data_IF_001990866457
#
_entry.id   IF_001990866457
#
_cell.length_a   1.000
_cell.length_b   1.000
_cell.length_c   1.000
_cell.angle_alpha   90.00
_cell.angle_beta   90.00
_cell.angle_gamma   90.00
#
_symmetry.space_group_name_H-M   'P 1'
#
loop_
_entity.id
_entity.type
_entity.pdbx_description
1 polymer ?
#
# COMPACT_ATOMS: atom_id res chain seq x y z
N UNK A 1 -4.54 -78.50 37.19
CA UNK A 1 -2.93 -78.41 36.97
C UNK A 1 -2.61 -76.96 36.56
N UNK A 2 -2.11 -76.09 37.56
CA UNK A 2 -1.56 -75.10 37.03
C UNK A 2 -0.48 -75.13 36.86
N UNK A 3 -0.02 -74.81 35.58
CA UNK A 3 1.23 -75.04 35.04
C UNK A 3 2.22 -73.91 35.86
N UNK A 4 3.09 -74.00 36.15
CA UNK A 4 4.32 -73.60 37.09
C UNK A 4 4.75 -72.26 36.11
N UNK A 5 4.38 -71.52 36.93
CA UNK A 5 5.13 -69.65 36.35
C UNK A 5 6.05 -69.41 35.08
N UNK A 6 5.21 -69.34 33.84
CA UNK A 6 5.10 -68.52 33.11
C UNK A 6 5.70 -67.41 33.48
N UNK A 7 6.97 -66.74 32.97
CA UNK A 7 7.29 -65.06 33.18
C UNK A 7 6.97 -64.42 31.98
N UNK A 8 5.49 -64.12 32.22
CA UNK A 8 5.26 -62.98 30.85
C UNK A 8 5.94 -62.00 31.34
N UNK A 9 6.98 -61.54 30.24
CA UNK A 9 7.37 -60.50 30.57
C UNK A 9 7.02 -59.19 29.31
N UNK A 10 7.37 -58.31 29.92
CA UNK A 10 6.95 -56.83 29.44
C UNK A 10 8.14 -55.45 29.52
N UNK A 11 7.86 -55.40 28.33
CA UNK A 11 8.94 -54.43 27.59
C UNK A 11 8.66 -53.37 26.71
N UNK A 12 8.16 -52.18 27.45
CA UNK A 12 8.13 -50.69 26.79
C UNK A 12 9.07 -49.70 26.54
N UNK A 13 9.35 -49.83 24.81
CA UNK A 13 9.86 -48.43 24.85
C UNK A 13 9.40 -47.39 24.47
N UNK A 14 9.60 -46.16 25.21
CA UNK A 14 9.48 -44.87 25.19
C UNK A 14 10.74 -43.92 24.78
N UNK A 15 10.81 -43.11 23.43
CA UNK A 15 11.51 -42.23 22.86
C UNK A 15 11.92 -41.15 23.64
N UNK A 16 11.48 -40.68 24.63
CA UNK A 16 12.17 -39.45 25.41
C UNK A 16 11.97 -39.64 27.08
N UNK A 17 12.94 -38.65 27.61
CA UNK A 17 12.59 -38.67 29.11
C UNK A 17 11.73 -37.46 29.80
N UNK A 18 10.41 -38.27 29.64
CA UNK A 18 9.36 -37.46 30.79
C UNK A 18 8.40 -38.50 31.16
N UNK A 19 7.59 -38.14 31.86
CA UNK A 19 7.07 -38.90 32.44
C UNK A 19 6.23 -40.45 31.61
N UNK A 20 7.07 -41.58 31.79
CA UNK A 20 7.28 -42.59 31.23
C UNK A 20 5.76 -43.62 31.18
N UNK A 21 5.46 -44.40 29.81
CA UNK A 21 4.18 -44.95 30.17
C UNK A 21 4.59 -45.76 30.98
N UNK A 22 3.28 -46.70 31.43
CA UNK A 22 3.67 -47.94 32.84
C UNK A 22 2.51 -48.65 31.63
N UNK A 23 2.76 -49.93 32.44
CA UNK A 23 1.88 -51.37 32.17
C UNK A 23 1.60 -51.80 33.64
N UNK A 24 0.47 -52.30 33.57
CA UNK A 24 -0.03 -52.49 34.78
C UNK A 24 0.68 -53.99 35.27
N UNK A 25 0.31 -54.91 36.26
CA UNK A 25 -0.08 -56.49 36.14
C UNK A 25 -0.76 -57.23 34.66
N UNK A 26 -0.52 -58.02 34.27
CA UNK A 26 -2.01 -59.09 33.79
C UNK A 26 -2.42 -59.96 34.57
N UNK A 27 -3.90 -59.43 34.64
CA UNK A 27 -4.76 -60.45 35.04
C UNK A 27 -5.41 -61.35 34.58
N UNK A 28 -5.82 -62.90 34.63
CA UNK A 28 -6.73 -63.53 34.20
C UNK A 28 -7.97 -63.06 34.53
N UNK A 29 -8.71 -62.79 33.33
CA UNK A 29 -10.48 -62.32 33.64
C UNK A 29 -11.20 -63.29 33.29
N UNK A 30 -10.86 -64.01 31.72
CA UNK A 30 -11.71 -65.18 31.60
C UNK A 30 -10.33 -66.22 31.54
N UNK A 31 -11.05 -67.65 31.28
CA UNK A 31 -9.88 -68.56 30.86
C UNK A 31 -9.03 -68.83 29.37
N UNK A 32 -8.35 -67.84 29.65
CA UNK A 32 -6.97 -67.64 28.67
C UNK A 32 -6.90 -66.31 28.06
N UNK A 33 -8.15 -65.48 28.65
CA UNK A 33 -7.65 -63.64 28.60
C UNK A 33 -7.03 -63.27 29.82
N UNK A 34 -5.91 -62.14 29.35
CA UNK A 34 -5.22 -61.64 29.76
C UNK A 34 -5.08 -60.20 29.90
N UNK A 35 -5.75 -59.31 31.06
CA UNK A 35 -6.07 -57.80 30.82
C UNK A 35 -4.68 -57.15 31.68
N UNK A 36 -4.19 -56.32 30.62
CA UNK A 36 -3.58 -55.08 31.54
C UNK A 36 -3.47 -53.67 30.84
N UNK A 37 -3.85 -52.41 32.60
CA UNK A 37 -4.12 -51.63 31.93
C UNK A 37 -2.43 -50.86 31.08
N UNK A 38 -2.85 -50.11 30.28
CA UNK A 38 -1.32 -49.36 29.51
C UNK A 38 -1.90 -48.07 30.12
N UNK A 39 -0.98 -47.51 31.17
CA UNK A 39 -0.98 -45.63 31.53
C UNK A 39 0.06 -45.25 30.73
N UNK A 40 -0.93 -44.20 29.83
CA UNK A 40 0.32 -43.08 28.78
C UNK A 40 1.34 -42.49 29.80
N UNK A 41 2.52 -41.90 29.17
CA UNK A 41 2.60 -40.96 29.64
C UNK A 41 2.67 -39.44 29.03
N UNK A 42 3.04 -38.61 29.13
CA UNK A 42 2.96 -37.45 28.68
C UNK A 42 3.14 -36.51 27.25
N UNK A 43 3.90 -37.93 26.91
CA UNK A 43 4.54 -37.43 25.10
C UNK A 43 3.50 -38.46 24.85
N UNK A 44 3.19 -37.41 23.18
CA UNK A 44 2.97 -37.91 22.02
C UNK A 44 3.51 -38.55 20.96
N UNK A 45 3.43 -39.61 20.66
CA UNK A 45 3.61 -40.66 19.79
C UNK A 45 3.36 -41.94 19.32
N UNK A 46 3.98 -42.83 18.89
CA UNK A 46 3.75 -44.20 18.78
C UNK A 46 4.39 -44.95 20.27
N UNK A 47 3.29 -45.65 20.39
CA UNK A 47 4.14 -46.59 21.89
C UNK A 47 3.91 -48.16 21.14
N UNK A 48 5.04 -48.91 21.39
CA UNK A 48 4.90 -50.04 20.87
C UNK A 48 4.71 -50.65 22.42
N UNK A 49 3.90 -51.88 22.23
CA UNK A 49 3.67 -52.79 23.73
C UNK A 49 4.27 -54.10 23.43
N UNK A 50 4.86 -54.77 23.80
CA UNK A 50 5.28 -55.99 23.43
C UNK A 50 4.77 -57.13 24.48
N UNK A 51 4.28 -58.11 24.29
CA UNK A 51 4.04 -59.20 25.17
C UNK A 51 4.98 -60.29 25.06
N UNK A 52 5.47 -60.98 26.15
CA UNK A 52 5.87 -62.44 25.65
C UNK A 52 5.98 -63.00 26.95
N UNK A 53 5.84 -64.66 26.12
CA UNK A 53 5.27 -65.77 27.40
C UNK A 53 6.52 -66.56 26.76
N UNK A 54 7.46 -67.35 27.55
CA UNK A 54 8.38 -68.11 27.10
C UNK A 54 9.18 -67.69 25.85
N UNK A 55 9.49 -68.21 24.72
CA UNK A 55 9.93 -67.68 23.20
C UNK A 55 9.07 -67.25 22.05
N UNK A 56 8.14 -66.93 22.92
CA UNK A 56 6.95 -66.15 21.75
C UNK A 56 6.80 -64.82 22.65
N UNK A 57 6.68 -63.67 21.68
CA UNK A 57 6.55 -62.45 21.66
C UNK A 57 5.28 -61.71 20.21
N UNK A 58 4.26 -61.36 21.02
CA UNK A 58 3.81 -60.22 20.13
C UNK A 58 3.46 -58.54 20.45
N UNK A 59 3.34 -57.94 19.47
CA UNK A 59 3.55 -56.65 19.76
C UNK A 59 1.89 -55.77 19.33
N UNK A 60 1.61 -55.00 19.65
CA UNK A 60 0.88 -54.03 19.33
C UNK A 60 1.09 -52.69 19.70
N UNK A 61 0.88 -51.56 19.15
CA UNK A 61 1.17 -50.25 18.85
C UNK A 61 -0.07 -49.56 19.66
N UNK A 62 0.20 -48.19 20.10
CA UNK A 62 -0.90 -47.49 20.49
C UNK A 62 -0.03 -45.93 20.20
N UNK A 63 -1.00 -45.21 19.27
CA UNK A 63 -0.64 -43.68 18.67
C UNK A 63 -1.18 -42.78 19.99
N UNK A 64 -0.50 -42.07 21.00
CA UNK A 64 -0.57 -40.72 21.67
C UNK A 64 -0.83 -39.93 21.25
N UNK A 65 -1.75 -39.06 21.19
CA UNK A 65 -1.52 -38.07 20.75
C UNK A 65 -1.68 -36.86 22.14
N UNK A 66 -1.24 -35.60 21.09
CA UNK A 66 -1.04 -34.43 22.31
C UNK A 66 -2.33 -33.78 22.51
N UNK A 67 -2.69 -33.06 23.70
CA UNK A 67 -3.42 -32.66 24.18
C UNK A 67 -4.05 -31.36 23.29
N UNK A 68 -4.75 -30.14 24.50
CA UNK A 68 -5.07 -29.32 23.29
C UNK A 68 -4.12 -28.28 23.19
N UNK A 69 -3.79 -27.15 22.54
CA UNK A 69 -2.81 -26.89 21.88
C UNK A 69 -2.93 -25.72 23.19
N UNK A 70 -1.81 -25.74 23.66
CA UNK A 70 -1.40 -24.36 24.69
C UNK A 70 -0.69 -22.98 24.15
N UNK A 71 -1.40 -21.74 24.14
CA UNK A 71 -1.04 -20.97 23.67
C UNK A 71 0.47 -20.28 23.81
N UNK A 72 0.64 -20.31 25.29
CA UNK A 72 2.19 -20.03 26.07
C UNK A 72 3.40 -20.49 25.05
N UNK A 73 3.11 -22.04 24.98
CA UNK A 73 4.34 -22.65 24.44
C UNK A 73 4.01 -22.33 23.00
N UNK A 74 3.38 -22.16 21.99
CA UNK A 74 2.99 -22.23 20.73
C UNK A 74 3.86 -20.90 20.20
N UNK A 75 3.85 -20.89 19.28
CA UNK A 75 4.82 -19.39 18.57
C UNK A 75 4.06 -19.52 17.25
N UNK A 76 3.43 -17.89 16.82
CA UNK A 76 3.53 -17.27 15.46
C UNK A 76 4.71 -16.55 14.70
N UNK A 77 5.38 -16.86 14.09
CA UNK A 77 6.41 -16.10 13.22
C UNK A 77 6.09 -15.98 12.04
N UNK A 78 6.98 -14.79 11.37
CA UNK A 78 6.90 -14.53 10.01
C UNK A 78 8.38 -15.01 9.04
N UNK A 79 8.58 -15.28 7.92
CA UNK A 79 9.73 -15.50 7.02
C UNK A 79 10.04 -14.33 6.64
N UNK A 80 10.89 -13.24 6.85
CA UNK A 80 11.28 -12.28 6.14
C UNK A 80 11.90 -12.48 4.69
N UNK A 81 11.35 -11.95 3.74
CA UNK A 81 12.06 -12.49 2.61
C UNK A 81 13.24 -11.46 2.57
N UNK A 82 14.07 -11.71 1.86
CA UNK A 82 15.80 -10.97 1.65
C UNK A 82 14.80 -9.63 1.24
N UNK A 83 14.62 -8.84 1.50
CA UNK A 83 14.09 -7.48 0.83
C UNK A 83 12.73 -7.06 1.37
N UNK A 84 12.17 -5.95 1.38
CA UNK A 84 10.98 -5.50 1.34
C UNK A 84 9.96 -6.15 0.58
N UNK A 85 8.78 -6.33 1.16
CA UNK A 85 7.55 -7.22 0.46
C UNK A 85 6.68 -6.09 0.04
N UNK A 86 6.65 -6.56 -1.42
CA UNK A 86 5.81 -4.78 -2.38
C UNK A 86 4.29 -5.44 -2.25
N UNK A 87 3.61 -4.44 -2.01
CA UNK A 87 2.01 -4.65 -2.04
C UNK A 87 1.62 -4.68 -3.61
N UNK A 88 1.55 -5.58 -4.15
CA UNK A 88 1.47 -5.73 -5.32
C UNK A 88 0.50 -6.99 -5.39
N UNK A 89 0.20 -7.74 -4.51
CA UNK A 89 -0.84 -8.51 -4.34
C UNK A 89 0.06 -9.81 -4.67
N UNK A 90 1.42 -10.30 -5.13
CA UNK A 90 1.75 -10.94 -5.82
C UNK A 90 2.72 -12.10 -4.64
N UNK A 91 3.99 -10.65 -4.15
CA UNK A 91 4.36 -10.96 -3.35
C UNK A 91 3.32 -11.39 -1.62
N UNK A 92 3.90 -12.12 -0.83
CA UNK A 92 3.94 -12.50 0.40
C UNK A 92 4.46 -13.25 0.87
N UNK A 93 4.25 -12.37 2.76
CA UNK A 93 5.01 -13.39 3.41
C UNK A 93 4.25 -14.66 4.31
N UNK A 94 4.98 -15.18 4.18
CA UNK A 94 5.03 -16.77 5.19
C UNK A 94 4.83 -16.86 6.46
N UNK A 95 3.84 -17.00 6.64
CA UNK A 95 3.37 -17.29 8.45
C UNK A 95 3.27 -18.65 8.89
N UNK A 96 4.39 -18.37 9.97
CA UNK A 96 4.08 -20.27 10.32
C UNK A 96 3.69 -20.29 11.75
N UNK A 97 3.10 -20.63 12.11
CA UNK A 97 2.22 -21.06 13.39
C UNK A 97 3.22 -23.13 13.99
N UNK A 98 3.91 -23.00 14.90
CA UNK A 98 3.97 -24.21 15.74
C UNK A 98 2.97 -24.02 17.01
N UNK A 99 1.94 -25.25 16.62
CA UNK A 99 1.43 -25.49 17.62
C UNK A 99 1.50 -26.64 18.76
N UNK A 100 1.82 -26.36 20.07
CA UNK A 100 2.11 -27.13 21.33
C UNK A 100 1.44 -27.40 22.30
N UNK A 101 0.97 -28.69 23.14
CA UNK A 101 0.55 -28.59 24.22
C UNK A 101 1.44 -28.58 25.03
N UNK A 102 0.82 -28.33 26.60
CA UNK A 102 1.53 -27.90 28.04
C UNK A 102 3.11 -28.42 27.96
N UNK A 103 2.97 -29.57 27.62
CA UNK A 103 4.15 -30.65 27.64
C UNK A 103 5.01 -30.40 26.15
N UNK A 104 4.72 -29.59 25.54
CA UNK A 104 5.78 -29.48 24.08
C UNK A 104 5.13 -30.22 23.16
N UNK A 105 4.01 -31.34 22.61
CA UNK A 105 3.92 -32.18 22.15
C UNK A 105 3.25 -31.32 20.89
N UNK A 106 3.57 -31.68 19.74
CA UNK A 106 3.14 -30.99 18.29
C UNK A 106 1.70 -31.64 18.30
N UNK A 107 0.88 -30.44 18.27
CA UNK A 107 -0.88 -30.69 18.26
C UNK A 107 -0.95 -30.54 16.82
N UNK A 108 -1.32 -32.10 15.84
CA UNK A 108 -1.84 -32.48 14.77
C UNK A 108 -2.62 -32.19 14.22
N UNK A 109 -3.18 -31.67 13.15
CA UNK A 109 -4.59 -32.23 12.40
C UNK A 109 -5.36 -31.05 12.86
N UNK A 110 -4.87 -30.06 13.33
CA UNK A 110 -5.62 -28.91 13.57
C UNK A 110 -6.33 -27.76 12.14
N UNK A 111 -5.55 -28.12 11.28
CA UNK A 111 -5.94 -27.26 9.73
C UNK A 111 -6.96 -26.96 9.48
N UNK A 112 -8.04 -27.27 9.51
CA UNK A 112 -9.24 -26.85 9.20
C UNK A 112 -9.70 -26.12 10.46
N UNK A 113 -9.13 -25.93 11.30
CA UNK A 113 -9.96 -25.30 12.82
C UNK A 113 -9.09 -23.97 13.07
N UNK A 114 -7.75 -23.78 12.32
CA UNK A 114 -7.15 -22.81 12.11
C UNK A 114 -7.21 -21.76 11.53
N UNK A 115 -6.99 -20.24 11.64
CA UNK A 115 -6.96 -19.28 11.18
C UNK A 115 -6.09 -18.42 11.09
N UNK A 116 -5.34 -17.94 10.19
CA UNK A 116 -4.78 -16.57 10.20
C UNK A 116 -5.69 -15.20 9.87
N UNK A 117 -6.36 -14.26 10.83
CA UNK A 117 -7.09 -13.09 9.90
C UNK A 117 -6.66 -12.15 10.38
N UNK A 118 -6.61 -11.09 9.42
CA UNK A 118 -5.63 -9.44 9.45
C UNK A 118 -6.79 -9.17 10.14
N UNK A 119 -6.30 -7.74 11.23
CA UNK A 119 -7.04 -7.19 11.88
C UNK A 119 -7.53 -6.14 10.75
N UNK A 120 -6.93 -5.75 9.76
CA UNK A 120 -7.67 -4.85 8.10
C UNK A 120 -7.58 -6.07 6.92
N UNK A 121 -8.89 -6.14 6.69
CA UNK A 121 -8.79 -6.88 5.19
C UNK A 121 -9.08 -6.53 4.21
N UNK A 122 -9.02 -5.14 4.25
CA UNK A 122 -8.99 -4.40 3.20
C UNK A 122 -7.56 -4.80 1.91
N UNK A 123 -7.62 -4.99 0.73
CA UNK A 123 -6.22 -5.33 0.11
C UNK A 123 -5.51 -6.55 0.49
N UNK A 124 -5.90 -7.05 1.88
CA UNK A 124 -5.33 -8.34 1.98
C UNK A 124 -5.65 -9.48 2.10
N UNK A 125 -5.20 -10.27 1.24
CA UNK A 125 -5.13 -11.98 1.06
C UNK A 125 -4.23 -13.24 1.94
N UNK A 126 -5.20 -13.99 2.58
CA UNK A 126 -4.64 -15.05 3.61
C UNK A 126 -4.85 -16.42 2.69
N UNK A 127 -3.85 -16.88 2.51
CA UNK A 127 -4.03 -18.39 1.93
C UNK A 127 -3.98 -19.28 2.79
N UNK A 128 -4.70 -20.79 2.41
CA UNK A 128 -5.13 -21.71 3.25
C UNK A 128 -3.72 -22.32 3.69
N UNK A 129 -4.38 -22.43 5.58
CA UNK A 129 -3.60 -23.16 6.30
C UNK A 129 -3.49 -24.51 5.90
N UNK A 130 -1.99 -24.67 5.63
CA UNK A 130 -1.59 -26.16 5.74
C UNK A 130 -0.70 -26.46 6.75
N UNK A 131 -0.88 -28.10 7.26
CA UNK A 131 0.38 -28.32 7.89
C UNK A 131 1.20 -29.01 7.20
N UNK A 132 2.47 -29.00 7.85
CA UNK A 132 4.01 -28.71 6.98
C UNK A 132 4.63 -29.17 7.50
N UNK A 133 4.77 -29.96 8.77
CA UNK A 133 5.20 -31.22 9.68
C UNK A 133 4.01 -30.88 10.63
N UNK A 134 4.63 -32.21 11.47
CA UNK A 134 3.37 -32.59 12.80
C UNK A 134 3.51 -31.33 13.94
N UNK A 135 2.25 -30.64 13.66
CA UNK A 135 2.08 -29.59 14.62
C UNK A 135 2.59 -28.13 14.22
N UNK A 136 3.44 -28.15 12.79
CA UNK A 136 3.91 -27.12 11.92
C UNK A 136 2.52 -26.62 11.26
N UNK A 137 2.17 -25.43 11.04
CA UNK A 137 1.30 -24.91 10.04
C UNK A 137 1.76 -23.66 9.64
N UNK A 138 1.47 -23.50 8.17
CA UNK A 138 2.02 -22.46 7.42
C UNK A 138 0.67 -22.00 6.39
N UNK A 139 0.85 -20.37 5.88
CA UNK A 139 0.04 -20.01 5.05
C UNK A 139 0.51 -18.54 4.86
N UNK A 140 0.24 -18.34 3.32
CA UNK A 140 0.93 -17.27 2.56
C UNK A 140 0.18 -15.69 3.24
N UNK A 141 0.46 -14.53 3.29
CA UNK A 141 -0.21 -13.61 3.38
C UNK A 141 0.58 -12.18 2.52
N UNK A 142 -0.34 -11.81 1.57
CA UNK A 142 -0.26 -10.66 0.57
C UNK A 142 -0.99 -9.75 1.05
N UNK A 143 -0.90 -8.70 0.32
CA UNK A 143 -1.72 -7.27 0.73
C UNK A 143 -1.44 -6.32 -0.95
N UNK A 144 -2.20 -6.08 -1.52
CA UNK A 144 -2.48 -4.66 -2.57
C UNK A 144 -1.99 -3.34 -1.59
N UNK A 145 -2.22 -3.21 -0.55
CA UNK A 145 -1.92 -2.54 0.12
C UNK A 145 -0.43 -2.07 1.04
N UNK A 146 0.17 -0.82 0.83
CA UNK A 146 1.37 -0.96 1.40
C UNK A 146 0.85 -0.20 2.89
N UNK A 147 1.60 -0.51 3.79
CA UNK A 147 1.65 -0.39 5.46
C UNK A 147 1.54 -1.12 6.08
N UNK A 148 1.43 -1.04 7.28
CA UNK A 148 1.96 -2.31 8.72
C UNK A 148 0.38 -2.86 8.18
N UNK A 149 0.06 -4.66 8.02
CA UNK A 149 -0.80 -5.53 8.25
C UNK A 149 -0.58 -6.60 9.89
N UNK A 150 -1.63 -6.07 10.59
CA UNK A 150 -1.68 -6.94 11.65
C UNK A 150 -2.29 -8.58 11.80
N UNK A 151 -1.31 -9.54 12.01
CA UNK A 151 -2.41 -10.55 11.71
C UNK A 151 -2.39 -11.55 12.68
N UNK A 152 -3.56 -12.10 13.40
CA UNK A 152 -3.94 -12.89 14.08
C UNK A 152 -4.02 -14.47 14.06
N UNK A 153 -3.68 -15.46 15.03
CA UNK A 153 -4.50 -16.34 14.86
C UNK A 153 -5.50 -17.00 15.92
N UNK A 154 -6.12 -17.55 15.16
CA UNK A 154 -7.59 -18.26 15.95
C UNK A 154 -7.90 -19.53 15.60
N UNK A 155 -8.30 -20.30 16.35
CA UNK A 155 -9.11 -21.63 16.60
C UNK A 155 -10.07 -21.60 16.88
N UNK A 156 -11.47 -22.23 15.32
CA UNK A 156 -12.59 -21.88 15.01
C UNK A 156 -12.88 -20.32 14.98
N UNK A 157 -13.54 -20.00 16.21
CA UNK A 157 -13.88 -18.09 16.68
C UNK A 157 -13.00 -17.41 17.74
N UNK A 158 -12.52 -18.22 18.21
CA UNK A 158 -11.60 -17.49 19.32
C UNK A 158 -10.25 -17.40 18.88
N UNK A 159 -9.98 -16.29 19.29
CA UNK A 159 -8.65 -15.69 18.95
C UNK A 159 -7.18 -16.67 20.05
N UNK A 160 -6.41 -16.97 19.61
CA UNK A 160 -4.96 -17.62 20.46
C UNK A 160 -4.39 -16.46 20.90
N UNK A 161 -5.17 -16.38 21.92
CA UNK A 161 -4.17 -15.34 22.98
C UNK A 161 -3.58 -13.87 22.31
N UNK A 162 -2.43 -13.70 22.63
CA UNK A 162 -1.15 -12.96 21.72
C UNK A 162 -0.52 -13.44 20.75
N UNK A 163 -0.91 -14.61 20.06
CA UNK A 163 -0.16 -14.98 18.77
C UNK A 163 -0.84 -14.43 17.60
N UNK A 164 0.30 -12.99 17.50
CA UNK A 164 0.38 -11.67 16.31
C UNK A 164 1.21 -12.05 15.39
N UNK A 165 0.94 -11.03 14.14
CA UNK A 165 2.16 -10.95 13.44
C UNK A 165 2.14 -9.42 13.28
N UNK A 166 2.93 -8.66 13.11
CA UNK A 166 2.88 -7.25 12.14
C UNK A 166 3.79 -7.80 10.80
N UNK A 167 2.86 -7.23 9.55
CA UNK A 167 3.86 -7.27 8.66
C UNK A 167 3.91 -5.87 7.72
N UNK A 168 4.76 -5.72 7.44
CA UNK A 168 5.24 -4.35 6.57
C UNK A 168 5.08 -4.75 4.93
N UNK A 169 4.46 -4.16 4.15
CA UNK A 169 4.39 -4.07 2.95
C UNK A 169 4.80 -2.81 2.75
N UNK A 170 5.59 -2.58 1.94
CA UNK A 170 6.16 -1.30 1.13
C UNK A 170 5.11 -1.22 -0.24
N UNK A 171 4.89 0.40 -0.91
CA UNK A 171 4.51 0.55 -2.10
C UNK A 171 5.21 0.21 -3.08
N UNK A 172 4.63 -0.30 -4.18
CA UNK A 172 5.48 -0.67 -5.63
C UNK A 172 6.16 0.72 -6.17
N UNK A 173 7.08 0.26 -7.51
CA UNK A 173 7.72 1.23 -8.34
C UNK A 173 6.44 2.42 -8.65
N UNK A 174 6.62 3.51 -9.24
CA UNK A 174 6.23 4.72 -9.53
C UNK A 174 5.10 4.02 -10.79
N UNK A 175 3.73 4.60 -10.74
CA UNK A 175 3.14 4.13 -11.92
C UNK A 175 2.50 5.93 -12.14
N UNK A 176 3.08 6.15 -13.62
CA UNK A 176 2.97 7.99 -14.43
C UNK A 176 1.16 7.48 -13.97
N UNK A 177 0.67 6.33 -14.67
CA UNK A 177 -1.35 6.29 -14.83
C UNK A 177 -1.62 6.63 -13.62
N UNK A 178 -1.60 6.53 -12.72
CA UNK A 178 -2.07 6.17 -11.00
C UNK A 178 -1.41 7.59 -10.65
N UNK A 179 -0.44 7.84 -11.19
CA UNK A 179 -0.12 9.49 -10.59
C UNK A 179 -0.63 10.80 -10.98
N UNK A 180 -0.56 11.93 -10.54
CA UNK A 180 -1.31 13.30 -10.91
C UNK A 180 -0.69 14.42 -10.39
N UNK A 181 -1.08 15.60 -11.06
CA UNK A 181 0.39 17.04 -10.84
C UNK A 181 -0.93 17.58 -10.70
N UNK A 182 -0.98 18.51 -9.85
CA UNK A 182 -2.07 20.15 -9.86
C UNK A 182 -0.96 20.96 -9.64
N UNK A 183 -2.02 22.35 -9.67
CA UNK A 183 -1.20 23.45 -9.96
C UNK A 183 -1.97 24.58 -9.14
N UNK A 184 -1.25 25.43 -8.06
CA UNK A 184 -2.13 26.93 -7.11
C UNK A 184 -0.83 27.80 -7.43
N UNK A 185 -1.69 29.25 -7.75
CA UNK A 185 -2.95 29.13 -7.92
C UNK A 185 -3.42 28.85 -9.45
N UNK A 186 -4.71 28.68 -10.18
CA UNK A 186 -5.31 28.69 -11.24
C UNK A 186 -5.30 29.58 -12.59
N UNK A 187 -5.12 30.87 -11.67
CA UNK A 187 -4.68 32.44 -12.63
C UNK A 187 -3.48 32.74 -12.36
N UNK A 188 -2.54 32.37 -12.06
CA UNK A 188 -1.06 32.91 -12.23
C UNK A 188 -0.76 34.11 -12.86
N UNK A 189 -0.54 35.52 -12.18
CA UNK A 189 0.10 36.74 -12.98
C UNK A 189 1.68 36.63 -13.33
N UNK A 190 2.31 36.99 -14.24
CA UNK A 190 3.60 37.07 -14.98
C UNK A 190 4.13 37.44 -13.90
N UNK A 191 5.65 37.25 -13.33
CA UNK A 191 6.58 37.27 -12.52
C UNK A 191 5.74 37.03 -11.36
N UNK A 192 4.87 36.33 -10.95
CA UNK A 192 4.62 35.98 -9.76
C UNK A 192 5.39 34.41 -9.46
N UNK A 193 4.46 33.36 -8.58
CA UNK A 193 4.60 32.12 -8.20
C UNK A 193 3.57 30.94 -8.39
N UNK A 194 4.33 29.86 -8.83
CA UNK A 194 2.92 28.56 -8.82
C UNK A 194 3.25 27.64 -7.90
N UNK A 195 2.43 27.24 -7.16
CA UNK A 195 2.85 25.76 -6.28
C UNK A 195 2.57 24.61 -7.39
N UNK A 196 3.50 23.67 -7.47
CA UNK A 196 3.16 22.65 -8.06
C UNK A 196 2.81 21.51 -6.94
N UNK A 197 1.83 20.44 -6.94
CA UNK A 197 1.75 19.65 -6.14
C UNK A 197 1.50 18.00 -6.72
N UNK A 198 2.91 17.13 -6.99
CA UNK A 198 2.65 16.19 -7.49
C UNK A 198 2.17 14.92 -6.49
N UNK A 199 1.61 14.03 -6.82
CA UNK A 199 0.67 13.07 -6.42
C UNK A 199 1.17 11.75 -6.73
N UNK A 200 2.30 11.26 -6.17
CA UNK A 200 3.19 9.90 -6.47
C UNK A 200 2.80 8.46 -6.26
N UNK A 201 1.81 7.96 -7.11
CA UNK A 201 1.54 6.54 -6.84
C UNK A 201 2.09 5.70 -7.43
N UNK A 202 1.69 4.34 -6.91
CA UNK A 202 2.23 2.70 -7.70
C UNK A 202 1.18 2.08 -8.44
N UNK A 203 0.92 1.55 -8.93
CA UNK A 203 -0.16 0.69 -9.82
C UNK A 203 -1.34 0.19 -8.39
N UNK A 204 -1.36 0.05 -7.22
CA UNK A 204 -2.48 -0.08 -6.53
C UNK A 204 -2.96 0.90 -5.74
N UNK A 205 -2.39 2.26 -6.36
CA UNK A 205 -2.49 3.77 -5.95
C UNK A 205 -2.22 3.78 -4.09
N UNK A 206 -1.20 2.75 -3.93
CA UNK A 206 -0.20 3.36 -3.01
C UNK A 206 0.72 4.34 -3.26
N UNK A 207 1.12 5.27 -1.89
CA UNK A 207 1.50 6.47 -2.18
C UNK A 207 3.38 5.99 -1.93
N UNK A 208 4.07 6.85 -3.00
CA UNK A 208 5.30 6.35 -3.50
C UNK A 208 5.96 7.75 -2.61
N UNK A 209 6.98 7.24 -1.62
CA UNK A 209 7.73 8.11 -1.40
C UNK A 209 9.34 7.73 -1.75
N UNK A 210 10.15 8.82 -0.90
CA UNK A 210 11.57 8.33 -1.04
C UNK A 210 12.16 8.20 -2.64
N UNK A 211 11.41 8.67 -3.63
CA UNK A 211 11.79 8.87 -5.09
C UNK A 211 13.44 10.06 -4.98
N UNK A 212 13.23 10.18 -6.05
CA UNK A 212 14.63 10.95 -6.27
C UNK A 212 14.59 11.76 -7.53
N UNK A 213 13.23 12.76 -7.74
CA UNK A 213 12.70 13.19 -8.87
C UNK A 213 13.59 13.98 -9.91
N UNK A 214 14.06 14.25 -10.81
CA UNK A 214 14.31 15.19 -11.81
C UNK A 214 13.44 16.51 -10.97
N UNK A 215 14.28 18.06 -11.73
CA UNK A 215 13.33 18.91 -11.56
C UNK A 215 12.11 18.84 -12.55
N UNK A 216 10.94 19.60 -12.03
CA UNK A 216 9.53 19.36 -12.79
C UNK A 216 10.37 19.96 -14.54
N UNK A 217 9.56 19.50 -15.64
CA UNK A 217 9.60 20.28 -16.76
C UNK A 217 8.56 21.21 -17.36
N UNK A 218 9.09 22.40 -18.03
CA UNK A 218 8.13 23.46 -18.36
C UNK A 218 8.14 23.54 -19.61
N UNK A 219 6.91 23.59 -19.88
CA UNK A 219 6.70 23.82 -21.43
C UNK A 219 5.20 24.71 -21.25
N UNK A 220 4.57 25.34 -22.97
CA UNK A 220 4.36 26.30 -23.24
C UNK A 220 4.76 27.73 -23.59
N UNK A 221 4.20 28.48 -23.82
CA UNK A 221 4.40 29.95 -24.00
C UNK A 221 4.77 30.70 -22.91
N UNK A 222 4.28 30.75 -21.59
CA UNK A 222 4.54 31.29 -20.48
C UNK A 222 5.44 30.61 -19.70
N UNK A 223 6.35 29.10 -20.26
CA UNK A 223 7.83 28.77 -19.47
C UNK A 223 8.83 29.27 -19.77
N UNK A 224 8.40 30.94 -20.94
CA UNK A 224 9.87 31.09 -21.38
C UNK A 224 10.11 32.00 -19.74
N UNK A 225 10.99 31.95 -19.60
CA UNK A 225 11.66 33.07 -17.95
C UNK A 225 11.29 32.01 -16.95
N UNK A 226 10.65 31.57 -17.03
CA UNK A 226 10.64 30.85 -15.72
C UNK A 226 11.42 29.82 -15.40
N UNK A 227 11.66 29.36 -13.93
CA UNK A 227 12.28 28.67 -13.29
C UNK A 227 11.44 27.37 -12.28
N UNK A 228 11.70 25.92 -12.13
CA UNK A 228 11.34 25.61 -10.82
C UNK A 228 12.38 25.36 -10.36
N UNK A 229 12.00 24.95 -8.70
CA UNK A 229 12.91 24.60 -7.98
C UNK A 229 12.62 22.97 -8.22
N UNK A 230 13.78 21.97 -7.44
CA UNK A 230 13.19 21.03 -7.17
C UNK A 230 12.72 20.19 -6.53
N UNK A 231 11.75 19.09 -5.91
CA UNK A 231 10.83 18.30 -5.72
C UNK A 231 11.19 18.06 -4.06
N UNK A 232 10.36 18.45 -3.40
CA UNK A 232 10.68 18.40 -1.51
C UNK A 232 9.64 17.19 -1.71
N UNK A 233 9.80 16.34 -0.86
CA UNK A 233 9.07 15.19 -0.35
C UNK A 233 8.50 15.37 0.92
N UNK A 234 7.00 15.36 1.08
CA UNK A 234 6.31 15.54 2.13
C UNK A 234 5.82 14.72 3.26
N UNK A 235 6.79 12.80 2.23
CA UNK A 235 6.29 12.10 3.35
C UNK A 235 5.41 11.14 3.16
N UNK A 236 4.72 11.14 2.83
CA UNK A 236 2.71 11.28 2.46
C UNK A 236 2.34 10.21 0.83
N UNK A 237 3.89 10.69 -0.05
CA UNK A 237 3.24 10.41 -1.65
C UNK A 237 3.09 11.66 -2.22
N UNK A 238 3.22 12.59 -1.65
CA UNK A 238 3.24 14.40 -1.51
C UNK A 238 4.62 14.37 -2.39
N UNK A 239 4.48 15.12 -3.19
CA UNK A 239 5.70 16.20 -3.45
C UNK A 239 5.58 17.73 -3.84
N UNK A 240 6.10 18.85 -3.43
CA UNK A 240 5.90 19.94 -3.93
C UNK A 240 7.09 20.67 -4.37
N UNK A 241 6.62 21.47 -5.70
CA UNK A 241 7.92 22.28 -6.03
C UNK A 241 7.01 24.01 -6.47
N UNK A 242 7.98 24.46 -6.38
CA UNK A 242 7.60 26.26 -6.36
C UNK A 242 7.79 26.37 -8.25
N UNK A 243 7.41 27.47 -8.82
CA UNK A 243 8.10 27.58 -9.85
C UNK A 243 7.76 29.31 -9.49
N UNK A 244 8.61 30.16 -10.37
CA UNK A 244 8.81 31.42 -10.51
C UNK A 244 8.83 31.68 -11.84
N UNK A 245 7.50 32.28 -12.12
CA UNK A 245 7.24 32.71 -13.79
C UNK A 245 7.97 33.74 -14.11
N UNK A 246 8.05 33.58 -15.45
CA UNK A 246 8.63 34.80 -16.01
C UNK A 246 7.78 35.87 -16.66
N UNK A 247 8.38 36.82 -17.38
CA UNK A 247 6.99 38.27 -17.80
C UNK A 247 6.18 37.80 -19.58
N UNK A 248 6.07 36.53 -19.13
CA UNK A 248 5.57 35.91 -21.04
C UNK A 248 4.44 35.46 -20.49
N UNK A 249 2.91 36.26 -20.98
CA UNK A 249 1.71 35.40 -20.27
C UNK A 249 1.34 34.35 -21.79
N UNK A 250 0.60 33.44 -20.89
CA UNK A 250 -0.02 32.12 -21.92
C UNK A 250 0.13 31.22 -21.21
N UNK A 251 -0.45 29.93 -22.05
CA UNK A 251 -0.04 28.50 -21.44
C UNK A 251 0.76 28.14 -20.42
N UNK A 252 1.57 27.89 -19.71
CA UNK A 252 2.11 27.06 -18.49
C UNK A 252 1.55 25.65 -18.19
N UNK A 253 2.22 24.52 -19.07
CA UNK A 253 2.39 23.37 -18.84
C UNK A 253 3.28 22.85 -18.07
N UNK A 254 3.42 21.73 -16.82
CA UNK A 254 4.32 21.90 -15.70
C UNK A 254 4.35 19.81 -15.74
N UNK A 255 4.95 19.18 -16.05
CA UNK A 255 5.61 17.87 -15.88
C UNK A 255 6.39 17.27 -14.74
N UNK A 256 5.79 16.34 -13.85
CA UNK A 256 7.27 15.95 -13.04
C UNK A 256 8.00 14.83 -13.95
N UNK A 257 8.97 14.53 -13.74
CA UNK A 257 9.72 13.87 -14.01
C UNK A 257 10.99 12.91 -13.19
N UNK A 258 11.01 12.00 -13.59
CA UNK A 258 11.76 10.42 -12.88
C UNK A 258 12.65 9.73 -13.77
N UNK A 259 14.24 10.26 -13.74
CA UNK A 259 14.77 9.69 -14.63
C UNK A 259 14.79 10.00 -16.09
N UNK A 260 14.49 11.09 -16.34
CA UNK A 260 14.05 11.56 -17.36
C UNK A 260 12.67 11.22 -18.20
N UNK A 261 11.96 10.64 -17.59
CA UNK A 261 10.20 10.01 -17.90
C UNK A 261 9.34 10.46 -17.53
N UNK A 262 8.43 11.21 -17.88
CA UNK A 262 7.14 11.11 -17.24
C UNK A 262 6.83 10.55 -16.28
N UNK A 263 6.27 11.45 -14.98
CA UNK A 263 6.04 10.84 -13.69
C UNK A 263 4.74 11.24 -13.09
N UNK A 264 3.74 11.27 -14.32
CA UNK A 264 2.19 11.57 -13.88
C UNK A 264 1.54 11.12 -15.16
N UNK A 265 0.20 10.77 -15.24
CA UNK A 265 -0.40 10.31 -16.49
C UNK A 265 -0.77 11.67 -17.35
N UNK A 266 -0.71 13.05 -17.21
CA UNK A 266 -0.69 14.47 -18.17
C UNK A 266 -0.08 15.55 -16.95
N UNK A 267 0.68 16.46 -18.02
CA UNK A 267 0.76 17.62 -17.53
C UNK A 267 -0.28 18.67 -16.77
N UNK A 268 0.05 19.00 -15.52
CA UNK A 268 -0.76 19.65 -15.05
C UNK A 268 -0.69 21.14 -16.13
N UNK A 269 -1.98 22.01 -16.46
CA UNK A 269 -1.85 23.32 -16.97
C UNK A 269 -2.35 24.56 -16.42
N UNK A 270 -1.64 25.84 -16.25
CA UNK A 270 -2.47 26.85 -15.75
C UNK A 270 -2.27 27.98 -16.96
N UNK A 271 -3.10 28.86 -16.96
CA UNK A 271 -3.10 30.10 -17.71
C UNK A 271 -2.60 31.07 -17.31
N UNK A 272 -1.02 31.59 -17.23
CA UNK A 272 -0.23 32.65 -16.97
C UNK A 272 -0.89 33.91 -17.80
N UNK A 273 -1.72 34.77 -16.64
CA UNK A 273 -2.06 36.14 -17.26
C UNK A 273 -1.37 37.51 -17.00
N UNK A 274 -1.35 38.70 -18.35
CA UNK A 274 -0.83 39.30 -17.67
C UNK A 274 -0.99 40.51 -16.78
N UNK A 275 0.10 41.47 -16.28
CA UNK A 275 -0.05 41.87 -15.50
C UNK A 275 -1.07 42.97 -15.53
N UNK A 276 -0.86 44.25 -14.73
CA UNK A 276 -1.55 46.06 -14.99
C UNK A 276 -0.93 46.50 -15.97
N UNK A 277 -2.48 47.16 -16.75
CA UNK A 277 -2.60 47.80 -17.87
C UNK A 277 -1.28 48.72 -18.01
N UNK A 278 -0.87 48.78 -18.85
CA UNK A 278 0.62 49.75 -19.37
C UNK A 278 0.14 50.92 -20.17
N UNK A 279 0.31 52.45 -19.75
CA UNK A 279 0.08 53.47 -20.64
C UNK A 279 1.19 53.29 -21.62
N UNK A 280 2.14 52.63 -21.14
CA UNK A 280 3.46 52.87 -22.38
C UNK A 280 3.29 51.78 -23.48
N UNK A 281 2.81 51.32 -23.12
CA UNK A 281 2.89 49.93 -24.08
C UNK A 281 1.65 49.46 -24.74
N UNK A 282 0.64 50.39 -23.81
CA UNK A 282 -0.81 50.51 -24.93
C UNK A 282 -1.06 51.00 -25.90
N UNK A 283 -1.73 51.20 -26.81
CA UNK A 283 -1.42 52.15 -27.85
C UNK A 283 -3.58 52.15 -28.40
N UNK A 284 -3.72 53.40 -28.54
CA UNK A 284 -5.08 53.95 -29.34
C UNK A 284 -5.00 54.13 -30.53
N UNK A 285 -5.37 54.15 -31.64
CA UNK A 285 -5.32 54.66 -32.67
C UNK A 285 -7.01 54.19 -32.96
N UNK A 286 -7.47 55.83 -34.09
CA UNK A 286 -8.38 55.28 -35.36
C UNK A 286 -8.38 55.11 -36.49
N UNK A 287 -9.16 53.96 -37.51
CA UNK A 287 -9.00 53.33 -38.71
C UNK A 287 -8.78 54.96 -39.69
N UNK A 288 -9.36 55.88 -39.76
CA UNK A 288 -9.39 57.10 -40.63
C UNK A 288 -9.36 58.53 -39.80
N UNK A 289 -8.32 59.11 -39.52
CA UNK A 289 -7.86 60.80 -39.29
C UNK A 289 -8.75 61.65 -39.97
N UNK A 290 -9.13 61.54 -40.64
CA UNK A 290 -10.07 62.36 -41.87
C UNK A 290 -11.01 61.76 -42.23
N UNK A 291 -12.60 61.69 -41.36
CA UNK A 291 -13.84 61.08 -41.37
C UNK A 291 -14.34 62.64 -41.90
N UNK A 292 -15.58 62.41 -42.87
CA UNK A 292 -16.49 63.15 -42.94
C UNK A 292 -17.50 63.51 -41.78
N UNK A 293 -18.29 65.19 -41.82
CA UNK A 293 -19.57 64.66 -40.84
C UNK A 293 -20.64 63.71 -41.11
N UNK A 294 -21.11 63.09 -40.51
CA UNK A 294 -22.01 62.20 -40.51
C UNK A 294 -21.60 60.44 -40.95
N UNK A 295 -20.51 60.65 -40.92
CA UNK A 295 -19.72 59.26 -41.70
C UNK A 295 -19.00 58.88 -39.80
N UNK A 296 -18.69 57.79 -39.80
CA UNK A 296 -18.24 56.49 -38.67
C UNK A 296 -16.72 56.10 -38.58
N UNK A 297 -16.32 56.40 -37.85
CA UNK A 297 -14.36 55.69 -38.03
C UNK A 297 -14.56 54.63 -36.90
N UNK A 298 -13.55 53.49 -37.05
CA UNK A 298 -12.87 52.52 -35.99
C UNK A 298 -11.97 53.17 -35.14
N UNK A 299 -12.16 53.16 -33.77
CA UNK A 299 -11.13 53.19 -32.63
C UNK A 299 -10.90 51.99 -32.21
N UNK A 300 -9.28 51.50 -32.41
CA UNK A 300 -8.70 50.76 -31.44
C UNK A 300 -7.71 50.72 -30.42
N UNK A 301 -7.92 49.97 -29.58
CA UNK A 301 -7.33 49.57 -28.29
C UNK A 301 -6.59 48.90 -28.46
N UNK A 302 -5.13 48.61 -28.41
CA UNK A 302 -4.39 47.72 -27.96
C UNK A 302 -3.99 47.72 -26.82
N UNK A 303 -4.74 46.55 -26.21
CA UNK A 303 -4.00 46.50 -24.26
C UNK A 303 -3.02 45.84 -23.81
N UNK A 304 -1.94 46.32 -23.32
CA UNK A 304 -0.87 45.61 -23.14
C UNK A 304 -0.11 46.16 -21.62
N UNK A 305 0.43 44.99 -20.93
CA UNK A 305 1.26 44.77 -19.69
C UNK A 305 2.07 45.74 -20.02
N UNK A 306 3.16 45.99 -18.90
CA UNK A 306 4.41 46.42 -18.91
C UNK A 306 5.38 45.63 -19.89
N UNK A 307 5.50 44.24 -20.06
CA UNK A 307 6.07 43.14 -20.88
C UNK A 307 5.83 43.03 -22.11
N UNK A 308 4.66 43.99 -22.64
CA UNK A 308 3.90 43.98 -23.60
C UNK A 308 2.80 42.68 -24.07
N UNK A 309 2.24 41.85 -23.15
CA UNK A 309 1.73 40.91 -23.25
C UNK A 309 0.03 41.48 -22.94
N UNK A 310 -0.68 41.01 -23.92
CA UNK A 310 -1.94 41.69 -24.28
C UNK A 310 -2.61 41.16 -23.28
N UNK A 311 -3.96 42.01 -22.36
CA UNK A 311 -4.68 42.30 -21.58
C UNK A 311 -5.92 42.20 -22.28
N UNK A 312 -7.09 40.98 -21.72
CA UNK A 312 -8.31 40.83 -22.36
C UNK A 312 -9.29 41.33 -21.18
N UNK A 313 -10.32 40.99 -21.35
CA UNK A 313 -11.52 41.28 -20.32
C UNK A 313 -11.70 42.63 -20.19
N UNK A 314 -11.53 43.64 -20.42
CA UNK A 314 -11.34 45.04 -19.88
C UNK A 314 -12.77 45.88 -19.89
N UNK A 315 -13.15 46.60 -18.86
CA UNK A 315 -14.34 47.28 -19.02
C UNK A 315 -13.87 48.39 -19.46
N UNK A 316 -14.38 49.14 -20.39
CA UNK A 316 -13.62 49.93 -21.41
C UNK A 316 -14.41 51.02 -21.42
N UNK A 317 -14.06 52.53 -21.39
CA UNK A 317 -14.96 54.05 -21.20
C UNK A 317 -14.38 54.76 -22.55
N UNK A 318 -15.37 55.38 -22.57
CA UNK A 318 -14.84 56.47 -23.67
C UNK A 318 -15.50 58.10 -23.36
N UNK A 319 -14.71 58.81 -23.76
CA UNK A 319 -14.86 60.40 -23.52
C UNK A 319 -14.63 60.87 -24.88
N UNK A 320 -15.97 61.43 -25.05
CA UNK A 320 -15.40 62.89 -26.47
C UNK A 320 -15.45 63.94 -26.14
N UNK A 321 -14.20 64.98 -26.68
CA UNK A 321 -13.67 66.28 -25.89
C UNK A 321 -13.78 67.04 -27.48
N UNK A 322 -14.27 68.61 -27.30
CA UNK A 322 -13.27 69.28 -28.28
C UNK A 322 -14.90 69.52 -29.41
N UNK A 323 -14.64 70.36 -30.29
CA UNK A 323 -15.66 71.52 -30.74
C UNK A 323 -16.48 70.48 -31.75
N UNK A 324 -15.92 69.03 -32.65
CA UNK A 324 -16.79 67.95 -32.85
C UNK A 324 -17.54 66.97 -32.33
N UNK A 325 -17.38 67.24 -30.98
CA UNK A 325 -18.13 65.81 -29.89
C UNK A 325 -19.48 66.36 -29.74
N UNK A 326 -20.14 67.22 -30.09
CA UNK A 326 -21.48 67.83 -30.12
C UNK A 326 -21.93 66.59 -30.96
N UNK A 327 -23.23 65.95 -30.53
CA UNK A 327 -24.14 64.79 -31.46
C UNK A 327 -23.23 64.08 -31.97
N UNK A 328 -21.52 63.27 -31.39
CA UNK A 328 -21.03 62.44 -32.00
C UNK A 328 -21.44 61.62 -30.31
N UNK A 329 -21.57 60.08 -30.97
CA UNK A 329 -21.72 59.12 -30.23
C UNK A 329 -20.78 57.82 -29.97
N UNK A 330 -20.19 57.04 -29.23
CA UNK A 330 -19.28 55.89 -29.49
C UNK A 330 -20.04 54.63 -28.67
N UNK A 331 -19.84 53.78 -30.11
CA UNK A 331 -20.67 52.58 -29.71
C UNK A 331 -19.82 51.87 -28.59
N UNK A 332 -20.62 50.77 -28.26
CA UNK A 332 -20.10 50.02 -27.30
C UNK A 332 -19.03 49.18 -27.71
N UNK A 333 -17.49 48.92 -26.85
CA UNK A 333 -16.33 48.78 -26.89
C UNK A 333 -16.68 46.82 -27.33
N UNK A 334 -16.11 46.14 -28.63
CA UNK A 334 -16.11 44.33 -28.75
C UNK A 334 -14.40 44.22 -28.76
N UNK A 335 -14.40 43.54 -27.93
CA UNK A 335 -13.13 42.77 -27.90
C UNK A 335 -13.00 41.17 -29.12
N UNK A 336 -11.44 41.91 -29.98
CA UNK A 336 -11.60 40.59 -31.25
C UNK A 336 -10.49 39.82 -30.87
#
# INVERSE_FOLDING_TARGET
>A
FKPAGNIVTRTLKATKSQAKPTLGEFTETESGVYQSVFTTGTQSGEATITVSVDDMSKTVTAELRATMMDVANSTLSANEPSGDVVADGQQAYTLTLTAVDSEGNPVTGEASRLRLVPQDTNGVTVGAISEIKPGVYSATVSSTRAGNVVVRAFSEQYQLGTLQQTLKFVAGPLDAAHSSITLNPDKPVVGGTVTAIWTAKDANDNPVTGLNPDAPSLSGAAAAGSTASGWTDNGDGTWTAQISLGTTAGELDVMPKLNGQDAAANAAKVTVVADALSSNQSKVSVAEDHVKAGESTTVTLVAKDAHGNAISGLSLSASLTGTASEGATVSSWTEK
#
